data_IF_767650746400
#
_entry.id   IF_767650746400
#
_cell.length_a   1.000
_cell.length_b   1.000
_cell.length_c   1.000
_cell.angle_alpha   90.00
_cell.angle_beta   90.00
_cell.angle_gamma   90.00
#
_symmetry.space_group_name_H-M   'P 1'
#
loop_
_entity.id
_entity.type
_entity.pdbx_description
1 polymer ?
#
# COMPACT_ATOMS: atom_id res chain seq x y z
N UNK A 1 -3.91 -4.26 -22.24
CA UNK A 1 -4.73 -5.37 -21.66
C UNK A 1 -5.13 -5.04 -20.35
N UNK A 2 -4.55 -3.72 -19.43
CA UNK A 2 -5.45 -3.04 -18.51
C UNK A 2 -6.34 -2.17 -18.72
N UNK A 3 -6.03 -1.40 -19.77
CA UNK A 3 -7.34 -0.59 -20.16
C UNK A 3 -8.00 -1.06 -20.69
N UNK A 4 -8.59 -2.27 -21.41
CA UNK A 4 -8.86 -3.15 -21.91
C UNK A 4 -10.18 -3.59 -20.73
N UNK A 5 -9.62 -4.37 -19.65
CA UNK A 5 -10.43 -4.68 -18.70
C UNK A 5 -11.37 -3.66 -17.77
N UNK A 6 -10.42 -2.61 -17.49
CA UNK A 6 -10.92 -1.03 -17.00
C UNK A 6 -12.61 -1.02 -17.60
N UNK A 7 -11.98 -0.75 -19.00
CA UNK A 7 -13.22 -0.05 -19.79
C UNK A 7 -14.70 -1.73 -19.75
N UNK A 8 -13.91 -2.52 -19.71
CA UNK A 8 -15.30 -3.58 -19.52
C UNK A 8 -15.91 -3.56 -18.35
N UNK A 9 -15.10 -3.57 -17.36
CA UNK A 9 -15.39 -3.64 -16.04
C UNK A 9 -16.51 -2.44 -15.52
N UNK A 10 -15.72 -1.34 -16.22
CA UNK A 10 -17.00 0.02 -16.25
C UNK A 10 -17.98 -0.20 -16.77
N UNK A 11 -18.65 -1.12 -17.52
CA UNK A 11 -19.74 -0.90 -17.87
C UNK A 11 -20.52 -1.89 -17.49
N UNK A 12 -20.33 -3.14 -16.29
CA UNK A 12 -20.77 -4.17 -15.03
C UNK A 12 -21.57 -3.09 -14.56
N UNK A 13 -23.03 -3.60 -14.44
CA UNK A 13 -23.83 -3.50 -13.32
C UNK A 13 -23.89 -3.23 -11.97
N UNK A 14 -23.00 -2.43 -10.93
CA UNK A 14 -22.85 -2.25 -9.87
C UNK A 14 -23.85 -3.70 -9.29
N UNK A 15 -25.59 -3.39 -9.34
CA UNK A 15 -26.37 -3.98 -8.66
C UNK A 15 -26.03 -5.52 -8.59
N UNK A 16 -26.06 -6.41 -9.91
CA UNK A 16 -25.81 -7.60 -10.12
C UNK A 16 -23.88 -8.36 -9.71
N UNK A 17 -23.46 -7.47 -10.20
CA UNK A 17 -21.99 -7.82 -10.23
C UNK A 17 -21.03 -7.78 -8.91
N UNK A 18 -21.04 -6.43 -8.62
CA UNK A 18 -20.39 -5.85 -7.61
C UNK A 18 -19.96 -6.51 -6.28
N UNK A 19 -21.18 -7.49 -5.95
CA UNK A 19 -20.78 -8.26 -4.57
C UNK A 19 -19.74 -9.60 -5.13
N UNK A 20 -20.20 -10.05 -6.07
CA UNK A 20 -19.96 -11.20 -6.71
C UNK A 20 -18.42 -10.97 -6.99
N UNK A 21 -18.27 -10.06 -7.58
CA UNK A 21 -16.46 -9.70 -8.09
C UNK A 21 -15.56 -9.41 -7.24
N UNK A 22 -16.22 -8.95 -6.01
CA UNK A 22 -15.52 -8.38 -4.75
C UNK A 22 -15.10 -9.38 -3.56
N UNK A 23 -15.91 -10.55 -3.90
CA UNK A 23 -16.20 -12.08 -3.41
C UNK A 23 -15.16 -12.34 -3.74
N UNK A 24 -15.30 -13.08 -5.40
CA UNK A 24 -14.11 -12.93 -6.33
C UNK A 24 -12.99 -12.46 -6.00
N UNK A 25 -12.51 -11.50 -5.88
CA UNK A 25 -11.10 -10.66 -5.97
C UNK A 25 -10.66 -10.85 -4.53
N UNK A 26 -11.69 -11.36 -3.35
CA UNK A 26 -10.86 -12.16 -1.65
C UNK A 26 -10.70 -13.24 -2.17
N UNK A 27 -11.40 -14.32 -2.37
CA UNK A 27 -11.28 -15.41 -1.81
C UNK A 27 -10.38 -16.32 -2.78
N UNK A 28 -10.52 -16.04 -4.27
CA UNK A 28 -9.37 -16.55 -5.11
C UNK A 28 -8.51 -16.15 -5.15
N UNK A 29 -7.63 -14.51 -5.18
CA UNK A 29 -6.19 -14.65 -4.22
C UNK A 29 -5.95 -15.05 -3.31
N UNK A 30 -7.15 -15.06 -1.98
CA UNK A 30 -6.26 -15.70 -0.59
C UNK A 30 -6.35 -16.98 -0.90
N UNK A 31 -7.09 -17.86 -1.67
CA UNK A 31 -6.69 -19.48 -2.16
C UNK A 31 -5.27 -19.66 -3.21
N UNK A 32 -4.92 -18.59 -4.20
CA UNK A 32 -3.88 -18.88 -4.90
C UNK A 32 -2.71 -19.00 -3.94
N UNK A 33 -2.57 -17.70 -2.57
CA UNK A 33 -1.53 -17.45 -1.52
C UNK A 33 -0.73 -18.82 -1.50
N UNK A 34 -2.27 -19.62 -0.73
CA UNK A 34 -1.64 -20.99 0.07
C UNK A 34 -1.45 -21.69 -0.88
N UNK A 35 -2.22 -21.66 -2.21
CA UNK A 35 -1.83 -22.75 -3.41
C UNK A 35 -0.45 -22.13 -4.03
N UNK A 36 0.42 -21.42 -3.65
CA UNK A 36 1.43 -20.90 -3.79
C UNK A 36 2.90 -21.80 -3.66
N UNK A 37 2.27 -22.19 -2.16
CA UNK A 37 3.37 -22.75 -1.07
C UNK A 37 4.03 -24.16 -1.62
N UNK A 38 2.49 -24.67 -2.14
CA UNK A 38 2.66 -26.38 -3.04
C UNK A 38 3.29 -26.74 -4.17
N UNK A 39 3.53 -24.88 -4.76
CA UNK A 39 3.77 -24.87 -6.48
C UNK A 39 4.96 -25.28 -6.41
N UNK A 40 6.12 -25.83 -7.33
CA UNK A 40 7.33 -25.91 -7.73
C UNK A 40 7.75 -24.67 -7.98
N UNK A 41 9.25 -24.29 -7.72
CA UNK A 41 9.69 -22.93 -8.16
C UNK A 41 9.76 -22.29 -9.02
N UNK A 42 9.91 -23.44 -10.11
CA UNK A 42 9.77 -23.22 -11.73
C UNK A 42 8.42 -21.96 -12.40
N UNK A 43 7.04 -22.68 -11.43
CA UNK A 43 5.85 -21.97 -11.74
C UNK A 43 5.70 -20.89 -10.73
N UNK A 44 6.55 -21.10 -9.39
CA UNK A 44 6.70 -19.97 -8.57
C UNK A 44 7.43 -19.36 -7.71
N UNK A 45 8.18 -17.97 -8.27
CA UNK A 45 9.47 -17.74 -7.71
C UNK A 45 9.46 -17.34 -6.51
N UNK A 46 10.45 -17.50 -6.00
CA UNK A 46 11.07 -16.82 -4.60
C UNK A 46 11.72 -15.49 -5.03
N UNK A 47 11.41 -14.43 -4.81
CA UNK A 47 12.25 -13.53 -4.44
C UNK A 47 11.72 -12.63 -3.09
N UNK A 48 13.56 -12.17 -2.35
CA UNK A 48 13.10 -11.37 -1.18
C UNK A 48 12.90 -12.94 0.19
N UNK A 49 12.93 -14.47 -0.57
CA UNK A 49 12.78 -15.45 0.49
C UNK A 49 12.22 -15.76 0.49
N UNK A 50 10.67 -15.37 -0.12
CA UNK A 50 9.25 -16.22 -0.45
C UNK A 50 8.69 -15.89 -1.94
N UNK A 51 7.68 -16.99 -1.94
CA UNK A 51 6.87 -17.06 -3.05
C UNK A 51 5.69 -15.92 -3.20
N UNK A 52 6.25 -14.87 -3.98
CA UNK A 52 4.99 -14.05 -4.54
C UNK A 52 4.30 -13.78 -5.73
N UNK A 53 5.09 -14.39 -7.07
CA UNK A 53 4.56 -14.07 -7.89
C UNK A 53 4.59 -15.87 -8.46
N UNK A 54 3.17 -15.93 -9.54
CA UNK A 54 2.75 -17.33 -10.33
C UNK A 54 2.94 -16.57 -11.80
N UNK A 55 4.33 -17.42 -12.47
CA UNK A 55 4.68 -17.25 -13.50
C UNK A 55 3.64 -17.72 -14.69
N UNK A 56 3.21 -17.84 -15.33
CA UNK A 56 2.53 -18.14 -15.96
C UNK A 56 2.72 -17.93 -17.62
N UNK A 57 4.51 -17.86 -18.13
CA UNK A 57 5.10 -18.04 -18.97
C UNK A 57 4.62 -16.33 -19.42
N UNK A 58 3.71 -16.13 -20.07
CA UNK A 58 3.93 -14.69 -20.63
C UNK A 58 3.84 -12.90 -19.84
N UNK A 59 3.15 -13.85 -18.79
CA UNK A 59 3.27 -12.90 -17.45
C UNK A 59 3.20 -13.47 -15.86
N UNK A 60 3.35 -12.57 -15.34
CA UNK A 60 3.58 -13.01 -13.61
C UNK A 60 2.56 -12.39 -13.11
N UNK A 61 1.89 -13.00 -12.02
CA UNK A 61 0.53 -13.12 -11.75
C UNK A 61 0.81 -12.57 -9.76
N UNK A 62 0.63 -11.95 -9.75
CA UNK A 62 0.61 -11.39 -7.91
C UNK A 62 -0.49 -11.50 -7.46
N UNK A 63 -1.25 -12.37 -6.75
CA UNK A 63 -2.39 -12.61 -6.27
C UNK A 63 -2.83 -11.61 -5.09
N UNK A 64 -1.83 -11.43 -4.15
CA UNK A 64 -1.74 -10.04 -3.16
C UNK A 64 -2.35 -8.76 -3.66
N UNK A 65 -1.89 -8.40 -5.03
CA UNK A 65 -2.44 -6.93 -5.61
C UNK A 65 -3.71 -6.96 -6.14
N UNK A 66 -4.53 -8.58 -6.01
CA UNK A 66 -5.87 -8.34 -6.06
C UNK A 66 -6.30 -8.85 -5.14
N UNK A 67 -5.94 -9.28 -4.17
CA UNK A 67 -6.85 -9.44 -3.13
C UNK A 67 -6.58 -7.95 -2.19
N UNK A 68 -5.94 -7.04 -2.03
CA UNK A 68 -6.31 -5.96 -1.68
C UNK A 68 -7.37 -5.16 -1.89
N UNK A 69 -8.32 -5.55 -3.24
CA UNK A 69 -9.02 -4.98 -3.27
C UNK A 69 -10.16 -5.82 -3.33
N UNK A 70 -10.14 -7.13 -2.64
CA UNK A 70 -11.19 -8.22 -2.79
C UNK A 70 -11.24 -7.60 -0.93
N UNK A 71 -10.20 -7.44 0.05
CA UNK A 71 -10.35 -7.19 1.04
C UNK A 71 -11.18 -5.22 1.50
N UNK A 72 -10.45 -4.74 0.41
CA UNK A 72 -11.33 -3.32 0.70
C UNK A 72 -12.57 -3.51 0.04
N UNK A 73 -13.33 -4.34 -0.77
CA UNK A 73 -14.79 -4.56 -0.93
C UNK A 73 -15.20 -5.61 0.13
N UNK A 74 -14.62 -6.10 1.05
CA UNK A 74 -15.02 -7.36 2.12
C UNK A 74 -15.11 -5.82 3.20
N UNK A 75 -14.73 -4.83 3.75
CA UNK A 75 -14.59 -3.93 4.64
C UNK A 75 -15.37 -2.74 4.17
N UNK A 76 -15.68 -2.06 2.92
CA UNK A 76 -16.74 -1.74 2.47
C UNK A 76 -18.41 -2.20 2.67
N UNK A 77 -18.03 -3.74 2.18
CA UNK A 77 -19.79 -4.64 2.06
C UNK A 77 -20.33 -4.60 3.42
N UNK A 78 -19.02 -4.81 4.74
CA UNK A 78 -19.67 -5.47 5.76
C UNK A 78 -19.60 -4.13 6.91
N UNK A 79 -18.89 -3.16 6.93
CA UNK A 79 -18.73 -1.77 7.67
C UNK A 79 -20.56 -0.96 6.71
N UNK A 80 -20.60 -1.15 6.11
CA UNK A 80 -21.56 -0.49 5.98
C UNK A 80 -23.05 -0.99 6.27
N UNK A 81 -23.11 -2.16 6.56
CA UNK A 81 -23.76 -3.16 6.99
C UNK A 81 -24.15 -2.90 9.05
N UNK A 82 -23.00 -2.81 9.39
CA UNK A 82 -22.54 -2.58 11.11
C UNK A 82 -22.42 -1.48 11.94
N UNK A 83 -21.53 -0.53 11.06
CA UNK A 83 -21.30 0.83 11.41
C UNK A 83 -22.42 1.74 11.32
N UNK A 84 -22.43 1.66 9.80
CA UNK A 84 -23.01 2.66 8.93
C UNK A 84 -24.81 2.81 9.51
N UNK A 85 -25.07 1.46 9.41
CA UNK A 85 -26.40 1.33 9.55
C UNK A 85 -27.11 1.49 10.42
N UNK A 86 -26.31 1.11 12.59
CA UNK A 86 -26.45 0.83 13.91
C UNK A 86 -25.82 2.53 14.05
N UNK A 87 -26.39 2.97 14.80
CA UNK A 87 -26.49 4.14 16.08
C UNK A 87 -25.92 3.12 17.53
N UNK A 88 -24.38 3.33 17.56
CA UNK A 88 -23.90 2.52 18.96
C UNK A 88 -23.47 3.84 19.96
N UNK A 89 -23.82 3.10 21.15
CA UNK A 89 -23.83 3.99 22.17
C UNK A 89 -22.59 4.41 23.13
N UNK A 90 -21.77 3.13 22.74
CA UNK A 90 -20.50 2.77 23.36
C UNK A 90 -19.45 1.87 23.06
N UNK A 91 -17.86 2.44 23.58
CA UNK A 91 -16.76 1.43 22.51
C UNK A 91 -16.67 0.41 22.81
N UNK A 92 -17.37 -0.49 23.93
CA UNK A 92 -17.62 -1.94 24.47
C UNK A 92 -18.05 -2.68 23.08
N UNK A 93 -19.44 -1.45 22.45
CA UNK A 93 -20.36 -2.55 21.61
C UNK A 93 -19.57 -2.16 19.74
N UNK A 94 -18.51 -0.98 19.75
CA UNK A 94 -17.67 -1.48 18.97
C UNK A 94 -16.67 -2.22 18.57
N UNK A 95 -15.95 -2.55 19.70
CA UNK A 95 -15.00 -2.98 20.05
C UNK A 95 -15.60 -4.72 19.08
N UNK A 96 -16.55 -5.08 20.17
CA UNK A 96 -17.60 -6.60 19.69
C UNK A 96 -17.65 -6.41 18.20
N UNK A 97 -18.12 -5.47 17.74
CA UNK A 97 -18.46 -5.60 16.48
C UNK A 97 -17.05 -5.46 15.39
N UNK A 98 -16.35 -4.99 16.05
CA UNK A 98 -14.81 -4.63 15.48
C UNK A 98 -14.14 -5.96 14.88
N UNK A 99 -14.98 -6.92 15.97
CA UNK A 99 -14.09 -8.02 16.26
C UNK A 99 -13.74 -9.13 15.09
N UNK A 100 -14.88 -9.60 14.19
CA UNK A 100 -14.43 -9.92 12.99
C UNK A 100 -13.84 -9.92 12.24
N UNK A 101 -13.56 -8.06 11.59
CA UNK A 101 -12.39 -7.42 11.08
C UNK A 101 -11.21 -7.69 11.38
N UNK A 102 -10.98 -7.70 12.47
CA UNK A 102 -9.91 -7.64 13.17
C UNK A 102 -9.65 -9.38 12.94
N UNK A 103 -10.34 -10.04 13.05
CA UNK A 103 -9.86 -12.00 13.05
C UNK A 103 -9.84 -11.89 11.45
N UNK A 104 -10.34 -11.72 10.50
CA UNK A 104 -10.43 -11.27 8.89
C UNK A 104 -8.49 -10.79 8.62
N UNK A 105 -8.52 -9.55 9.31
CA UNK A 105 -7.65 -8.98 9.13
C UNK A 105 -5.88 -9.54 9.49
N UNK A 106 -6.34 -10.00 10.90
CA UNK A 106 -5.27 -11.00 11.79
C UNK A 106 -4.97 -12.34 10.54
N UNK A 107 -5.92 -13.21 9.79
CA UNK A 107 -5.65 -14.57 9.51
C UNK A 107 -5.21 -13.86 8.14
N UNK A 108 -5.49 -12.87 7.52
CA UNK A 108 -4.74 -11.86 6.29
C UNK A 108 -2.84 -12.04 6.16
N UNK A 109 -2.91 -11.56 7.33
CA UNK A 109 -1.96 -10.22 8.35
C UNK A 109 -0.52 -12.06 7.98
N UNK A 110 -1.44 -12.64 8.70
CA UNK A 110 -0.61 -13.75 9.53
C UNK A 110 -0.31 -14.64 7.76
N UNK A 111 -0.73 -14.73 6.84
CA UNK A 111 -1.09 -15.61 5.90
C UNK A 111 -0.01 -14.35 4.86
N UNK A 112 0.13 -13.56 4.67
CA UNK A 112 0.57 -12.87 3.82
C UNK A 112 2.44 -12.54 4.58
N UNK A 113 2.50 -12.41 6.17
CA UNK A 113 3.54 -12.37 6.90
C UNK A 113 3.91 -13.73 7.00
N UNK A 114 3.58 -14.55 6.78
CA UNK A 114 4.08 -16.17 6.86
C UNK A 114 4.48 -16.59 5.66
N UNK A 115 3.36 -16.55 4.87
CA UNK A 115 3.90 -17.20 2.94
C UNK A 115 4.46 -16.06 1.76
N UNK A 116 4.59 -15.09 2.47
CA UNK A 116 5.03 -13.77 1.17
C UNK A 116 6.01 -12.89 1.90
N UNK A 117 6.06 -13.17 3.11
CA UNK A 117 7.12 -11.96 3.91
C UNK A 117 7.08 -10.97 3.38
N UNK A 118 5.83 -10.30 3.04
CA UNK A 118 5.45 -8.61 3.07
C UNK A 118 4.92 -7.95 3.92
N UNK A 119 5.64 -7.08 4.46
CA UNK A 119 4.91 -6.38 5.28
C UNK A 119 4.33 -4.81 5.06
N UNK A 120 5.14 -4.61 4.12
CA UNK A 120 4.42 -3.65 3.34
C UNK A 120 3.06 -3.31 2.95
N UNK A 121 2.30 -4.34 2.61
CA UNK A 121 1.06 -5.04 2.03
C UNK A 121 0.67 -4.81 3.45
N UNK A 122 0.74 -5.95 4.48
CA UNK A 122 0.03 -5.73 6.15
C UNK A 122 -0.04 -4.42 6.25
N UNK A 123 0.96 -3.32 6.32
CA UNK A 123 0.62 -2.07 6.85
C UNK A 123 -0.15 -1.08 5.85
N UNK A 124 -0.19 -1.75 4.65
CA UNK A 124 -1.17 -0.99 3.85
C UNK A 124 -2.79 -1.22 4.25
N UNK A 125 -3.09 -2.87 4.29
CA UNK A 125 -3.98 -3.32 4.74
C UNK A 125 -4.60 -2.79 5.73
N UNK A 126 -3.74 -2.79 6.99
CA UNK A 126 -3.88 -2.24 8.06
C UNK A 126 -4.40 -1.05 8.13
N UNK A 127 -4.25 -0.33 7.44
CA UNK A 127 -3.73 1.59 7.05
C UNK A 127 -5.51 1.69 6.65
N UNK A 128 -5.81 0.59 5.77
CA UNK A 128 -7.11 0.62 5.27
C UNK A 128 -8.12 0.69 6.06
N UNK A 129 -8.01 -0.64 6.37
CA UNK A 129 -8.81 -1.12 7.88
C UNK A 129 -9.21 0.13 8.64
N UNK A 130 -7.93 0.59 9.24
CA UNK A 130 -8.19 1.73 10.22
C UNK A 130 -9.08 3.03 9.79
N UNK A 131 -8.56 3.19 8.52
CA UNK A 131 -9.21 4.98 8.33
C UNK A 131 -10.89 3.97 7.57
N UNK A 132 -10.78 3.20 6.96
CA UNK A 132 -12.21 2.98 6.63
C UNK A 132 -13.39 2.28 7.86
N UNK A 133 -12.57 2.49 9.12
CA UNK A 133 -13.92 2.26 9.89
C UNK A 133 -14.01 3.39 10.62
N UNK A 134 -13.01 4.62 10.82
CA UNK A 134 -13.69 5.88 11.03
C UNK A 134 -14.32 6.38 9.78
N UNK A 135 -14.29 6.46 8.27
CA UNK A 135 -15.16 6.70 7.26
C UNK A 135 -16.79 5.87 7.78
N UNK A 136 -16.58 4.92 7.75
CA UNK A 136 -17.97 4.40 8.44
C UNK A 136 -18.73 4.52 9.91
N UNK A 137 -18.10 5.73 10.51
CA UNK A 137 -18.27 6.01 11.55
C UNK A 137 -18.50 5.38 12.64
N UNK A 138 -16.91 4.76 12.97
CA UNK A 138 -16.72 4.02 14.20
C UNK A 138 -15.70 5.77 15.40
N UNK A 139 -16.32 5.64 16.13
CA UNK A 139 -15.43 6.12 17.13
C UNK A 139 -13.82 6.64 17.13
N UNK A 140 -13.57 7.88 17.47
CA UNK A 140 -12.03 7.90 17.74
C UNK A 140 -11.39 6.97 18.36
N UNK A 141 -12.06 7.14 19.95
CA UNK A 141 -11.53 5.76 20.73
C UNK A 141 -10.81 4.85 20.01
N UNK A 142 -12.26 4.27 19.74
CA UNK A 142 -12.03 3.02 18.51
C UNK A 142 -10.63 3.02 17.82
N UNK A 143 -10.88 4.06 16.97
CA UNK A 143 -9.45 4.33 16.88
C UNK A 143 -8.02 4.28 17.14
N UNK A 144 -8.02 4.88 18.02
CA UNK A 144 -6.96 4.82 18.99
C UNK A 144 -6.83 3.79 19.45
N UNK A 145 -7.61 3.16 20.11
CA UNK A 145 -7.31 1.66 20.75
C UNK A 145 -6.65 1.09 19.88
N UNK A 146 -7.20 0.68 18.65
CA UNK A 146 -6.66 -0.40 16.95
C UNK A 146 -4.85 0.33 17.02
N UNK A 147 -4.59 1.82 16.97
CA UNK A 147 -3.61 1.97 16.30
C UNK A 147 -2.49 1.75 17.51
N UNK A 148 -2.64 2.31 18.85
CA UNK A 148 -2.39 1.95 20.27
C UNK A 148 -1.85 0.89 20.27
N UNK A 149 -2.75 0.00 20.01
CA UNK A 149 -2.57 -1.83 20.19
C UNK A 149 -1.83 -2.27 19.17
N UNK A 150 -1.70 -1.98 17.65
CA UNK A 150 -0.77 -2.42 16.47
C UNK A 150 0.67 -1.61 16.73
N UNK A 151 0.99 -0.46 17.81
CA UNK A 151 1.84 0.10 18.11
C UNK A 151 2.69 -0.72 18.69
N UNK A 152 2.17 -1.29 20.03
CA UNK A 152 2.58 -2.03 20.59
C UNK A 152 2.52 -3.32 20.55
N UNK A 153 2.36 -4.25 19.32
CA UNK A 153 2.24 -5.45 19.27
C UNK A 153 3.66 -5.01 18.41
N UNK A 154 3.64 -3.91 17.42
CA UNK A 154 4.93 -3.72 16.73
C UNK A 154 6.18 -3.62 18.01
N UNK A 155 6.06 -2.65 18.72
CA UNK A 155 6.96 -2.58 19.66
C UNK A 155 7.67 -3.60 20.41
N UNK A 156 6.43 -4.86 21.02
CA UNK A 156 6.83 -6.11 21.34
C UNK A 156 7.43 -6.74 20.12
N UNK A 157 6.95 -7.11 19.31
CA UNK A 157 7.48 -8.08 18.27
C UNK A 157 9.23 -7.18 17.57
N UNK A 158 9.31 -6.29 17.96
CA UNK A 158 10.62 -5.46 17.89
C UNK A 158 11.20 -6.13 18.85
N UNK A 159 10.93 -5.67 19.88
CA UNK A 159 11.52 -5.51 21.67
C UNK A 159 12.61 -7.68 21.84
N UNK A 160 11.87 -8.47 21.13
CA UNK A 160 11.78 -9.81 21.24
C UNK A 160 12.53 -10.34 20.27
N UNK A 161 12.92 -9.50 18.87
CA UNK A 161 13.60 -10.23 18.04
C UNK A 161 14.93 -9.22 17.72
N UNK A 162 16.02 -9.75 18.37
CA UNK A 162 17.66 -8.76 17.89
C UNK A 162 17.55 -8.69 16.32
N UNK A 163 17.51 -9.56 15.68
CA UNK A 163 17.21 -9.13 14.21
C UNK A 163 16.29 -7.87 13.64
N UNK A 164 15.34 -8.10 14.69
CA UNK A 164 14.12 -7.01 14.52
C UNK A 164 15.08 -5.30 14.82
N UNK A 165 15.50 -5.32 15.96
CA UNK A 165 16.56 -4.27 16.53
C UNK A 165 17.38 -4.17 15.98
N UNK A 166 18.32 -4.91 15.09
CA UNK A 166 19.43 -4.43 14.37
C UNK A 166 19.02 -3.64 12.89
N UNK A 167 18.09 -4.31 12.67
CA UNK A 167 17.16 -3.41 11.55
C UNK A 167 16.51 -2.25 11.51
N UNK A 168 15.85 -1.96 13.04
CA UNK A 168 15.71 -0.41 13.66
C UNK A 168 16.75 -0.04 13.39
N UNK A 169 17.44 -0.16 14.46
CA UNK A 169 19.39 0.69 14.24
C UNK A 169 19.45 1.20 13.00
N UNK A 170 19.93 -0.16 12.36
CA UNK A 170 20.52 0.40 10.70
C UNK A 170 18.82 1.38 10.28
N UNK A 171 17.95 1.37 10.53
CA UNK A 171 17.32 2.48 9.68
C UNK A 171 17.20 3.73 10.43
N UNK A 172 17.47 4.11 11.89
CA UNK A 172 17.62 5.04 12.37
C UNK A 172 18.89 5.45 11.91
N UNK A 173 20.07 4.95 12.02
CA UNK A 173 21.33 5.33 11.28
C UNK A 173 21.24 5.83 9.94
N UNK A 174 20.48 5.44 9.22
CA UNK A 174 20.09 6.71 7.82
C UNK A 174 19.45 7.61 8.32
N UNK A 175 18.63 7.76 8.94
CA UNK A 175 17.51 8.59 9.58
C UNK A 175 18.21 10.02 10.23
N UNK A 176 18.71 9.71 10.78
CA UNK A 176 20.00 10.56 11.89
C UNK A 176 20.51 11.41 10.77
N UNK A 177 21.42 10.93 9.90
CA UNK A 177 21.77 11.94 9.09
C UNK A 177 21.33 13.25 8.05
N UNK A 178 19.98 12.78 8.06
CA UNK A 178 19.35 13.41 7.23
C UNK A 178 18.58 14.94 8.34
N UNK A 179 17.64 13.91 9.38
CA UNK A 179 17.61 14.49 11.31
C UNK A 179 18.46 15.37 11.65
N UNK A 180 19.31 15.09 11.58
CA UNK A 180 20.24 15.51 12.73
C UNK A 180 21.23 16.90 12.15
N UNK A 181 20.87 17.82 10.84
CA UNK A 181 20.96 18.89 10.34
C UNK A 181 19.76 19.73 11.31
N UNK A 182 18.79 19.90 11.60
CA UNK A 182 17.66 20.36 11.38
C UNK A 182 17.78 20.15 13.07
N UNK A 183 18.53 19.61 14.20
CA UNK A 183 18.63 19.55 15.01
C UNK A 183 20.03 20.08 15.95
N UNK A 184 19.54 20.35 17.01
CA UNK A 184 20.67 21.10 17.91
C UNK A 184 21.96 20.24 18.51
N UNK A 185 23.10 20.43 17.85
CA UNK A 185 24.13 19.85 18.33
C UNK A 185 24.60 18.68 19.22
N UNK A 186 23.87 19.33 20.75
CA UNK A 186 23.68 18.28 21.58
C UNK A 186 22.67 17.15 21.68
N UNK A 187 21.74 17.35 20.97
CA UNK A 187 20.35 16.41 20.90
C UNK A 187 20.66 15.45 19.59
N UNK A 188 21.72 15.62 18.70
CA UNK A 188 22.27 15.06 17.67
C UNK A 188 23.23 14.44 18.18
N UNK A 189 23.89 14.51 19.10
CA UNK A 189 24.90 13.40 19.66
C UNK A 189 24.67 12.60 20.70
N UNK A 190 23.90 13.12 21.31
CA UNK A 190 22.75 12.24 22.25
C UNK A 190 21.83 10.83 21.73
N UNK A 191 21.29 11.32 20.48
CA UNK A 191 20.73 10.14 19.56
C UNK A 191 21.33 9.42 18.36
N UNK A 192 22.51 9.73 18.33
CA UNK A 192 23.88 9.48 17.54
C UNK A 192 24.30 7.67 17.82
N UNK A 193 23.68 6.85 17.06
CA UNK A 193 24.56 5.41 16.88
C UNK A 193 25.67 5.64 15.76
N UNK A 194 26.99 4.91 16.19
CA UNK A 194 27.90 4.84 15.50
C UNK A 194 28.45 3.69 15.26
N UNK A 195 29.41 3.58 14.11
CA UNK A 195 29.38 2.19 13.42
C UNK A 195 28.41 1.16 12.81
N UNK A 196 27.05 1.92 12.32
CA UNK A 196 26.53 0.78 11.62
C UNK A 196 26.70 1.31 9.73
N UNK A 197 26.16 -0.05 9.36
CA UNK A 197 26.51 0.23 7.45
C UNK A 197 25.54 0.99 6.81
N UNK A 198 25.88 2.25 6.17
CA UNK A 198 24.41 2.67 5.59
C UNK A 198 23.81 1.59 4.44
N UNK A 199 22.03 2.11 4.51
CA UNK A 199 21.22 1.18 3.67
C UNK A 199 21.65 1.67 2.16
N UNK A 200 22.91 0.43 1.34
CA UNK A 200 23.16 1.26 0.00
C UNK A 200 21.58 1.45 -0.98
N UNK A 201 20.94 0.97 -0.79
CA UNK A 201 19.63 1.26 -1.61
C UNK A 201 19.11 2.91 -1.00
N UNK A 202 18.62 3.13 0.01
CA UNK A 202 18.43 4.06 0.44
C UNK A 202 19.57 5.33 0.29
N UNK A 203 20.62 5.24 0.33
CA UNK A 203 21.79 6.09 0.03
C UNK A 203 21.71 6.64 -1.48
N UNK A 204 21.85 5.30 -2.36
CA UNK A 204 22.16 5.60 -3.89
C UNK A 204 20.63 6.34 -4.25
N UNK A 205 19.43 6.26 -3.65
CA UNK A 205 18.44 7.26 -3.84
C UNK A 205 18.28 8.41 -3.66
N UNK A 206 18.69 8.85 -2.57
CA UNK A 206 18.94 10.06 -2.10
C UNK A 206 19.98 10.63 -3.23
N UNK A 207 21.04 10.15 -3.53
CA UNK A 207 22.16 10.35 -4.32
C UNK A 207 21.21 10.56 -5.76
N UNK A 208 20.43 10.08 -6.19
CA UNK A 208 20.07 10.15 -7.37
C UNK A 208 18.74 11.25 -7.24
N UNK A 209 18.14 11.44 -5.95
CA UNK A 209 17.35 12.47 -6.58
C UNK A 209 18.38 14.15 -6.01
N UNK A 210 19.50 13.82 -5.37
CA UNK A 210 20.27 14.92 -5.06
C UNK A 210 20.71 15.35 -6.22
N UNK A 211 21.42 14.33 -7.25
CA UNK A 211 21.77 14.85 -8.38
C UNK A 211 20.72 15.10 -9.57
N UNK A 212 19.49 14.61 -9.62
CA UNK A 212 18.40 15.01 -10.47
C UNK A 212 17.97 16.48 -9.91
N UNK A 213 18.63 17.11 -9.02
CA UNK A 213 17.99 18.58 -8.40
C UNK A 213 16.89 18.72 -8.71
N UNK A 214 16.67 20.42 -9.53
CA UNK A 214 15.24 21.33 -8.95
C UNK A 214 14.49 20.36 -10.63
N UNK A 215 15.61 20.05 -11.99
CA UNK A 215 14.56 20.15 -13.26
C UNK A 215 15.67 18.65 -13.73
N UNK A 216 16.04 17.90 -12.96
CA UNK A 216 16.17 16.60 -13.44
C UNK A 216 17.50 16.53 -14.34
N UNK A 217 18.40 15.56 -14.67
CA UNK A 217 19.09 15.33 -15.48
C UNK A 217 18.49 14.87 -17.24
N UNK A 218 17.83 14.86 -17.10
CA UNK A 218 17.21 15.02 -18.80
C UNK A 218 17.18 12.70 -19.01
N UNK A 219 15.91 12.49 -19.86
CA UNK A 219 15.61 11.69 -19.56
C UNK A 219 16.33 10.30 -20.14
N UNK A 220 16.26 9.41 -19.59
CA UNK A 220 17.57 8.51 -19.64
C UNK A 220 19.25 9.02 -19.61
N UNK A 221 19.17 9.81 -19.23
CA UNK A 221 20.52 10.30 -18.60
C UNK A 221 20.97 10.38 -16.77
N UNK A 222 20.11 9.80 -16.30
CA UNK A 222 19.86 9.29 -14.93
C UNK A 222 21.44 8.08 -14.78
N UNK A 223 22.68 8.71 -14.62
CA UNK A 223 23.50 7.68 -14.45
C UNK A 223 23.17 7.00 -13.34
N UNK A 224 23.30 7.29 -12.03
CA UNK A 224 22.77 6.84 -10.75
C UNK A 224 21.68 5.66 -10.58
N UNK A 225 21.10 5.43 -11.72
CA UNK A 225 20.09 5.23 -11.97
C UNK A 225 20.14 3.83 -12.54
N UNK A 226 20.46 3.93 -13.95
CA UNK A 226 21.57 2.89 -14.16
C UNK A 226 22.82 2.27 -13.77
N UNK A 227 23.32 2.99 -12.82
CA UNK A 227 24.90 1.82 -12.46
C UNK A 227 24.29 1.31 -10.81
N UNK A 228 23.71 1.81 -10.28
CA UNK A 228 23.67 1.87 -8.65
C UNK A 228 22.30 1.75 -8.03
N UNK A 229 21.64 1.91 -8.79
CA UNK A 229 19.89 1.69 -8.26
C UNK A 229 19.39 0.43 -8.47
N UNK A 230 19.31 -0.53 -7.25
CA UNK A 230 18.60 -1.45 -7.80
C UNK A 230 17.13 -1.81 -7.99
N UNK A 231 16.48 -2.61 -8.68
CA UNK A 231 14.86 -2.32 -8.59
C UNK A 231 14.34 -1.09 -8.83
N UNK A 232 14.69 0.10 -9.93
CA UNK A 232 14.46 1.04 -10.67
C UNK A 232 13.66 1.66 -11.09
N UNK A 233 12.86 0.23 -11.28
CA UNK A 233 11.63 0.42 -12.44
C UNK A 233 10.10 -0.32 -11.12
N UNK A 234 10.16 -0.69 -10.39
CA UNK A 234 9.88 -1.08 -9.11
C UNK A 234 9.73 -0.25 -7.62
N UNK A 235 10.54 -0.55 -6.97
CA UNK A 235 10.56 0.14 -5.66
C UNK A 235 11.07 1.24 -5.41
N UNK A 236 12.01 1.39 -6.16
CA UNK A 236 12.58 3.23 -5.86
C UNK A 236 12.41 3.99 -7.35
N UNK A 237 11.28 3.65 -8.00
CA UNK A 237 10.85 4.42 -9.36
C UNK A 237 10.86 6.10 -9.08
N UNK A 238 10.24 6.44 -7.85
CA UNK A 238 10.34 7.96 -7.31
C UNK A 238 11.97 8.48 -7.74
N UNK A 239 13.27 7.51 -6.79
CA UNK A 239 13.81 7.97 -7.16
C UNK A 239 14.53 7.81 -8.21
N UNK A 240 14.64 7.19 -9.17
CA UNK A 240 14.35 7.15 -10.97
C UNK A 240 13.88 8.34 -11.27
N UNK A 241 13.05 8.48 -11.17
CA UNK A 241 11.77 9.90 -11.65
C UNK A 241 12.54 11.51 -11.03
N UNK A 242 12.88 11.41 -9.88
CA UNK A 242 13.43 12.28 -9.19
C UNK A 242 14.49 12.82 -9.93
N UNK A 243 15.78 11.93 -10.01
CA UNK A 243 17.17 12.04 -11.16
C UNK A 243 16.66 12.40 -12.47
N UNK A 244 15.71 12.19 -13.01
CA UNK A 244 15.66 12.44 -14.83
C UNK A 244 15.07 13.52 -14.62
N UNK A 245 13.90 13.81 -14.07
CA UNK A 245 12.81 14.83 -14.11
C UNK A 245 12.80 15.95 -12.80
N UNK A 246 13.64 15.74 -12.05
CA UNK A 246 13.76 16.65 -10.38
C UNK A 246 12.71 16.92 -9.91
N UNK A 247 12.77 17.41 -8.53
CA UNK A 247 11.65 17.69 -8.15
C UNK A 247 10.54 17.86 -8.72
N UNK A 248 10.16 19.19 -9.77
CA UNK A 248 9.29 18.82 -10.71
C UNK A 248 8.82 17.79 -11.05
N UNK A 249 9.08 17.01 -11.35
CA UNK A 249 8.76 15.16 -11.98
C UNK A 249 8.33 15.06 -11.03
N UNK A 250 8.66 15.13 -10.20
CA UNK A 250 7.97 14.64 -8.26
C UNK A 250 6.60 14.73 -8.25
N UNK A 251 6.45 16.64 -8.42
CA UNK A 251 5.58 17.28 -8.19
C UNK A 251 4.41 17.02 -9.24
N UNK A 252 4.44 16.62 -10.39
CA UNK A 252 3.86 16.54 -11.47
C UNK A 252 2.70 15.12 -11.25
N UNK A 253 4.02 14.24 -11.02
CA UNK A 253 2.85 13.04 -10.33
C UNK A 253 2.06 13.07 -9.06
N UNK A 254 2.81 13.67 -7.98
CA UNK A 254 1.61 13.84 -6.83
C UNK A 254 0.78 14.64 -7.18
N UNK A 255 0.67 15.42 -7.79
CA UNK A 255 -0.53 16.47 -8.33
C UNK A 255 -1.60 15.36 -9.41
N UNK A 256 -0.90 14.73 -10.43
CA UNK A 256 -1.70 13.55 -10.95
C UNK A 256 -2.58 12.34 -10.20
N UNK A 257 -2.07 12.26 -9.16
CA UNK A 257 -2.67 11.14 -7.91
C UNK A 257 -3.52 11.80 -7.02
N UNK A 258 -2.75 13.29 -6.76
CA UNK A 258 -3.91 14.00 -6.03
C UNK A 258 -5.59 14.50 -6.86
N UNK A 259 -5.23 14.35 -8.42
CA UNK A 259 -6.17 15.04 -9.31
C UNK A 259 -7.31 13.35 -9.37
N UNK A 260 -6.56 12.40 -9.62
CA UNK A 260 -6.96 11.18 -9.26
C UNK A 260 -7.74 10.87 -8.07
N UNK A 261 -7.40 11.01 -6.95
CA UNK A 261 -7.81 10.55 -5.78
C UNK A 261 -9.19 11.70 -5.58
N UNK A 262 -9.33 13.06 -5.72
CA UNK A 262 -10.12 14.01 -5.85
C UNK A 262 -11.51 13.67 -6.12
N UNK A 263 -11.19 12.94 -7.85
CA UNK A 263 -12.01 12.76 -8.59
C UNK A 263 -12.64 11.31 -8.24
N UNK A 264 -12.01 10.16 -7.41
CA UNK A 264 -13.07 9.19 -6.59
C UNK A 264 -13.81 9.60 -6.04
N UNK A 265 -12.97 10.25 -4.91
CA UNK A 265 -13.89 11.44 -3.58
C UNK A 265 -15.00 11.62 -4.52
N UNK A 266 -15.16 12.74 -5.38
CA UNK A 266 -16.59 13.09 -5.87
C UNK A 266 -17.16 12.12 -6.73
N UNK A 267 -16.86 11.00 -6.61
CA UNK A 267 -17.77 9.58 -7.15
C UNK A 267 -18.16 9.15 -5.82
N UNK A 268 -17.48 9.11 -4.76
CA UNK A 268 -17.73 8.23 -3.55
C UNK A 268 -19.02 9.56 -3.12
N UNK A 269 -18.69 10.53 -3.09
CA UNK A 269 -19.95 11.39 -2.25
C UNK A 269 -21.06 11.35 -3.28
N UNK A 270 -21.09 10.83 -4.33
CA UNK A 270 -22.27 11.11 -4.91
C UNK A 270 -23.28 9.83 -5.10
N UNK A 271 -22.18 8.60 -4.42
CA UNK A 271 -23.45 7.51 -3.99
C UNK A 271 -24.05 7.58 -3.19
N UNK A 272 -25.17 7.14 -3.11
CA UNK A 272 -26.23 6.97 -2.23
C UNK A 272 -26.31 5.44 -1.07
N UNK A 273 -25.56 4.28 -2.14
CA UNK A 273 -25.28 3.39 -1.18
C UNK A 273 -23.88 3.32 -0.19
N UNK A 274 -23.60 3.05 0.93
CA UNK A 274 -22.42 3.35 1.71
C UNK A 274 -21.54 2.18 1.33
N UNK A 275 -22.10 1.30 0.61
CA UNK A 275 -20.62 0.11 0.53
C UNK A 275 -20.47 0.85 -0.50
N UNK A 276 -21.08 1.38 -1.41
CA UNK A 276 -20.09 1.51 -3.08
C UNK A 276 -19.37 3.11 -2.74
N UNK A 277 -19.95 3.57 -2.06
CA UNK A 277 -19.02 4.96 -0.99
C UNK A 277 -17.56 4.76 -0.81
N UNK A 278 -17.83 3.84 0.47
CA UNK A 278 -16.75 3.40 1.12
C UNK A 278 -15.57 2.35 0.50
N UNK A 279 -16.37 1.79 -0.45
CA UNK A 279 -15.19 1.17 -1.34
C UNK A 279 -14.69 2.01 -2.44
N UNK A 280 -15.24 2.96 -3.06
CA UNK A 280 -14.67 3.88 -3.48
C UNK A 280 -13.58 4.85 -2.83
N UNK A 281 -13.59 5.04 -1.33
CA UNK A 281 -13.13 5.66 -0.22
C UNK A 281 -11.63 4.44 -0.08
N UNK A 282 -11.77 2.86 -0.05
CA UNK A 282 -11.07 2.50 0.05
C UNK A 282 -10.17 2.26 -0.99
N UNK A 283 -10.42 2.46 -2.29
CA UNK A 283 -9.73 2.62 -3.52
C UNK A 283 -8.97 3.88 -3.37
N UNK A 284 -9.37 4.90 -3.11
CA UNK A 284 -8.18 6.15 -2.55
C UNK A 284 -7.26 5.64 -1.46
N UNK A 285 -7.82 5.22 -0.35
CA UNK A 285 -6.84 4.75 0.49
C UNK A 285 -5.88 3.67 0.07
N UNK A 286 -5.96 2.86 -1.06
CA UNK A 286 -5.20 1.94 -1.64
C UNK A 286 -3.92 2.81 -2.36
N UNK A 287 -4.73 3.77 -3.21
CA UNK A 287 -3.53 4.38 -4.24
C UNK A 287 -2.74 5.56 -3.28
N UNK A 288 -3.49 5.90 -2.51
CA UNK A 288 -2.80 7.05 -1.64
C UNK A 288 -2.06 6.56 -0.83
N UNK A 289 -2.27 5.21 0.15
CA UNK A 289 -1.25 5.06 0.77
C UNK A 289 0.39 4.04 0.39
N UNK A 290 0.19 3.56 -1.27
CA UNK A 290 1.20 3.11 -1.31
C UNK A 290 1.83 3.81 -2.04
N UNK A 291 1.47 4.86 -2.47
CA UNK A 291 2.04 6.02 -2.75
C UNK A 291 2.88 6.98 -1.72
N UNK A 292 2.46 7.14 -0.50
CA UNK A 292 3.02 7.71 0.24
C UNK A 292 3.88 7.08 1.03
N UNK A 293 3.78 5.70 1.77
CA UNK A 293 4.43 4.75 1.79
C UNK A 293 5.31 4.18 0.96
N UNK A 294 5.57 4.34 -0.55
CA UNK A 294 6.96 4.14 -1.36
C UNK A 294 7.69 5.29 -1.27
N UNK A 295 6.95 6.66 -1.63
CA UNK A 295 7.89 8.07 -1.75
C UNK A 295 8.76 8.03 0.05
N UNK A 296 7.59 7.50 1.38
CA UNK A 296 8.87 7.94 2.48
C UNK A 296 9.75 5.76 2.56
N UNK A 297 9.22 5.22 2.03
CA UNK A 297 10.69 4.69 2.07
C UNK A 297 11.74 4.71 1.19
N UNK A 298 11.42 4.70 -0.45
CA UNK A 298 12.51 5.84 -1.09
C UNK A 298 13.21 6.60 -0.51
N UNK A 299 12.45 7.97 0.35
CA UNK A 299 13.38 8.80 1.28
C UNK A 299 13.85 7.96 2.59
N UNK A 300 14.22 7.05 2.60
CA UNK A 300 14.71 5.98 4.03
C UNK A 300 13.83 6.93 5.25
N UNK A 301 12.34 7.67 5.51
CA UNK A 301 11.52 7.82 6.38
C UNK A 301 11.53 6.73 7.27
N UNK A 302 10.68 5.62 6.46
CA UNK A 302 9.70 4.69 6.43
C UNK A 302 11.28 2.96 6.87
N UNK A 303 11.29 2.17 7.42
CA UNK A 303 11.31 1.11 7.17
C UNK A 303 11.23 0.09 6.40
N UNK A 304 10.58 0.66 5.76
CA UNK A 304 9.13 -0.51 5.07
C UNK A 304 9.56 -0.44 3.30
N UNK A 305 10.10 -1.05 2.53
CA UNK A 305 9.92 -1.60 1.35
C UNK A 305 9.51 -2.08 0.63
N UNK A 306 9.25 -2.55 -0.69
CA UNK A 306 8.47 -3.18 -1.56
C UNK A 306 6.88 -3.12 -1.93
N UNK A 307 6.70 -1.82 -1.92
CA UNK A 307 5.29 -1.47 -2.04
C UNK A 307 5.61 -0.36 -3.40
N UNK A 308 5.19 -1.22 -5.13
CA UNK A 308 4.64 -0.52 -5.65
C UNK A 308 4.08 0.46 -6.12
N UNK A 309 4.50 1.71 -6.50
CA UNK A 309 3.82 2.76 -7.20
C UNK A 309 2.51 2.96 -7.45
N UNK A 310 1.26 2.99 -7.68
CA UNK A 310 -0.18 2.15 -8.42
C UNK A 310 0.45 3.26 -9.93
N UNK A 311 -0.11 2.51 -10.74
CA UNK A 311 0.54 3.40 -12.04
C UNK A 311 1.66 3.33 -12.51
N UNK A 312 2.45 3.81 -11.79
CA UNK A 312 4.19 3.96 -11.93
C UNK A 312 5.61 3.12 -12.28
N UNK A 313 4.76 2.31 -11.07
CA UNK A 313 5.37 1.00 -10.81
C UNK A 313 5.54 0.11 -11.79
N UNK A 314 6.97 -0.58 -12.72
CA UNK A 314 6.64 -1.97 -13.41
C UNK A 314 6.47 -2.98 -12.71
N UNK A 315 5.42 -3.56 -12.88
CA UNK A 315 4.53 -4.19 -12.35
C UNK A 315 3.23 -5.08 -13.17
N UNK A 316 3.26 -5.92 -14.01
CA UNK A 316 1.79 -6.28 -15.17
C UNK A 316 0.98 -6.70 -13.65
N UNK A 317 0.88 -7.23 -12.57
CA UNK A 317 0.00 -7.74 -11.80
C UNK A 317 -0.86 -6.16 -11.33
N UNK A 318 0.44 -5.82 -10.89
CA UNK A 318 0.09 -4.15 -9.63
C UNK A 318 -0.63 -3.56 -10.79
N UNK A 319 -0.27 -3.12 -11.98
CA UNK A 319 -1.15 -1.93 -13.59
C UNK A 319 -2.56 -2.76 -13.49
N UNK A 320 -2.55 -4.16 -13.14
CA UNK A 320 -3.42 -4.67 -13.72
C UNK A 320 -5.21 -4.98 -12.52
N UNK A 321 -4.29 -4.95 -11.12
CA UNK A 321 -4.84 -4.81 -10.47
C UNK A 321 -5.60 -3.55 -10.33
N UNK A 322 -4.80 -2.15 -10.76
CA UNK A 322 -4.86 -0.56 -10.12
C UNK A 322 -6.52 -0.63 -11.11
N UNK A 323 -6.12 -1.14 -12.59
CA UNK A 323 -6.92 -0.77 -13.56
C UNK A 323 -8.29 -2.01 -13.54
N UNK A 324 -8.19 -2.44 -12.78
CA UNK A 324 -9.47 -3.69 -11.78
C UNK A 324 -10.10 -2.21 -10.61
N UNK A 325 -9.25 -2.09 -9.98
CA UNK A 325 -10.09 -0.85 -9.05
C UNK A 325 -10.42 -0.01 -9.92
N UNK A 326 -9.98 0.81 -10.08
CA UNK A 326 -10.61 2.39 -11.29
C UNK A 326 -11.83 1.61 -12.11
N UNK A 327 -11.51 0.39 -12.85
CA UNK A 327 -12.58 0.06 -13.75
C UNK A 327 -14.35 -0.29 -12.51
N UNK A 328 -13.76 -0.85 -11.46
CA UNK A 328 -15.08 -0.58 -10.75
C UNK A 328 -15.43 0.19 -9.93
N UNK A 329 -14.84 1.26 -9.66
CA UNK A 329 -15.05 2.64 -9.79
C UNK A 329 -16.16 3.26 -10.80
N UNK A 330 -15.73 3.24 -11.73
CA UNK A 330 -16.03 3.75 -12.89
C UNK A 330 -17.35 3.45 -13.25
N UNK A 331 -17.50 1.89 -12.79
CA UNK A 331 -18.74 1.37 -12.92
C UNK A 331 -19.77 1.83 -11.90
N UNK A 332 -19.18 1.90 -10.98
CA UNK A 332 -19.98 3.00 -9.88
C UNK A 332 -20.28 4.36 -10.00
N UNK A 333 -19.42 4.96 -10.57
CA UNK A 333 -19.78 6.52 -11.30
C UNK A 333 -20.73 6.60 -11.98
N UNK A 334 -21.35 5.45 -12.83
CA UNK A 334 -22.51 5.33 -13.72
C UNK A 334 -23.60 4.90 -13.76
N UNK A 335 -23.80 4.05 -12.51
CA UNK A 335 -24.75 3.58 -11.43
C UNK A 335 -25.45 5.21 -10.24
N UNK A 336 -24.54 6.29 -10.37
CA UNK A 336 -25.34 7.50 -10.49
C UNK A 336 -26.33 7.82 -10.64
N UNK A 337 -27.78 7.37 -10.44
CA UNK A 337 -28.39 7.92 -11.35
C UNK A 337 -28.58 9.49 -10.95
N UNK A 338 -28.55 10.38 -12.04
CA UNK A 338 -28.48 11.83 -12.12
C UNK A 338 -29.85 12.15 -11.27
#
# INVERSE_FOLDING_TARGET
MGIIIMWGLSRVDPSKWFSRLGFFLLFVPSLLIVGMFFLPESLSSSAGGAKRWIRLGFFSLAPLEFLKIGFTFFLAWSLSRTFVAKEKANVKEELITFVPYSFVFVALAIGVGILQNDLGQIVLLGAVLAVLLVFSGGSAHLFGLIVSGAFAISVLAIVTSEHRILRLKLWWSNLQNSLFTLLPDKLANALRISDLPESYQVFHAGNAMHNGGLLGQGLGLGQIKLGFLSEVHTDMILAGIAEEWGFLGLCVCFILFSVLIVLIFRIANRLKEPKYSLFCVGVVLLIGFSLVINAFGVGGIFPVKGLAVPFLSYGGSSLLANCIAIGLVLSLARYIKG
#
